data_IF_089787787468
#
_entry.id   IF_089787787468
#
_cell.length_a   1.000
_cell.length_b   1.000
_cell.length_c   1.000
_cell.angle_alpha   90.00
_cell.angle_beta   90.00
_cell.angle_gamma   90.00
#
_symmetry.space_group_name_H-M   'P 1'
#
loop_
_entity.id
_entity.type
_entity.pdbx_description
1 polymer ?
#
# COMPACT_ATOMS: atom_id res chain seq x y z
N UNK A 1 3.25 2.47 13.67
CA UNK A 1 4.30 2.32 13.24
C UNK A 1 5.53 3.38 12.39
N UNK A 2 4.92 4.42 11.61
CA UNK A 2 5.44 4.97 11.46
C UNK A 2 6.75 6.11 12.16
N UNK A 3 5.99 6.56 13.43
CA UNK A 3 6.78 7.23 15.09
C UNK A 3 7.72 6.28 15.36
N UNK A 4 7.37 4.87 15.53
CA UNK A 4 8.83 3.81 16.12
C UNK A 4 9.67 3.87 14.83
N UNK A 5 9.30 3.69 13.10
CA UNK A 5 10.40 4.21 12.26
C UNK A 5 11.36 5.29 12.58
N UNK A 6 10.50 6.70 12.94
CA UNK A 6 11.56 7.66 13.02
C UNK A 6 12.54 7.71 13.77
N UNK A 7 11.66 7.44 15.32
CA UNK A 7 12.91 6.65 16.47
C UNK A 7 14.09 6.19 15.87
N UNK A 8 13.73 5.10 15.52
CA UNK A 8 14.90 3.72 15.14
C UNK A 8 16.13 4.48 14.39
N UNK A 9 15.31 4.91 13.04
CA UNK A 9 16.16 5.86 12.02
C UNK A 9 16.87 6.80 12.77
N UNK A 10 16.21 7.60 13.43
CA UNK A 10 17.07 8.98 14.57
C UNK A 10 18.05 8.06 15.15
N UNK A 11 17.67 7.42 16.23
CA UNK A 11 18.98 6.56 16.87
C UNK A 11 19.91 5.84 16.02
N UNK A 12 19.69 5.36 14.95
CA UNK A 12 20.34 4.65 14.19
C UNK A 12 21.70 6.26 13.16
N UNK A 13 21.25 6.97 13.14
CA UNK A 13 21.69 8.21 12.52
C UNK A 13 22.84 8.67 13.54
N UNK A 14 22.00 8.66 14.63
CA UNK A 14 22.75 9.79 16.25
C UNK A 14 24.20 8.66 16.38
N UNK A 15 23.75 6.95 16.55
CA UNK A 15 24.76 6.21 16.56
C UNK A 15 25.70 6.38 15.67
N UNK A 16 25.71 6.69 14.05
CA UNK A 16 26.63 6.34 13.08
C UNK A 16 27.25 7.45 13.46
N UNK A 17 26.78 9.26 13.73
CA UNK A 17 27.54 10.41 13.97
C UNK A 17 28.20 10.57 15.18
N UNK A 18 27.90 9.44 16.59
CA UNK A 18 28.82 9.94 17.82
C UNK A 18 29.37 8.31 18.01
N UNK A 19 29.21 7.38 17.36
CA UNK A 19 29.72 6.24 17.82
C UNK A 19 30.76 5.65 16.65
N UNK A 20 30.35 6.27 15.50
CA UNK A 20 31.12 6.25 14.16
C UNK A 20 31.23 4.66 13.92
N UNK A 21 29.67 3.70 14.31
CA UNK A 21 29.93 2.56 14.04
C UNK A 21 27.89 2.86 13.50
N UNK A 22 27.71 2.03 12.77
CA UNK A 22 26.49 1.72 12.03
C UNK A 22 26.13 -0.15 12.43
N UNK A 23 24.93 -0.14 12.91
CA UNK A 23 24.40 -1.57 13.13
C UNK A 23 23.78 -2.07 12.06
N UNK A 24 24.19 -2.56 11.14
CA UNK A 24 23.42 -3.33 10.46
C UNK A 24 22.23 -3.83 10.41
N UNK A 25 21.99 -4.66 11.81
CA UNK A 25 20.68 -4.84 12.22
C UNK A 25 19.65 -4.09 12.27
N UNK A 26 20.32 -2.87 12.82
CA UNK A 26 19.13 -2.14 12.88
C UNK A 26 18.74 -1.08 11.22
N UNK A 27 19.44 -0.70 10.57
CA UNK A 27 19.47 -0.80 9.10
C UNK A 27 18.24 -1.50 8.51
N UNK A 28 18.61 -3.05 8.82
CA UNK A 28 17.67 -3.63 8.10
C UNK A 28 16.21 -3.74 8.60
N UNK A 29 15.96 -3.57 10.35
CA UNK A 29 15.12 -3.74 10.59
C UNK A 29 13.89 -2.30 10.02
N UNK A 30 14.80 -1.16 9.97
CA UNK A 30 14.28 0.10 9.53
C UNK A 30 13.45 -0.46 8.13
N UNK A 31 14.13 -1.20 7.04
CA UNK A 31 13.72 -1.33 6.20
C UNK A 31 12.66 -2.52 6.22
N UNK A 32 12.40 -3.34 6.83
CA UNK A 32 11.52 -4.08 6.73
C UNK A 32 10.14 -3.52 7.62
N UNK A 33 10.36 -2.88 8.68
CA UNK A 33 9.27 -1.68 9.58
C UNK A 33 8.77 -1.08 7.94
N UNK A 34 9.36 -0.15 7.30
CA UNK A 34 8.83 0.71 6.18
C UNK A 34 8.16 0.03 5.75
N UNK A 35 8.66 -1.33 4.96
CA UNK A 35 8.03 -2.08 3.85
C UNK A 35 6.35 -1.79 4.38
N UNK A 36 6.89 -2.72 5.51
CA UNK A 36 5.37 -3.37 6.25
C UNK A 36 4.69 -1.90 6.29
N UNK A 37 5.16 -0.74 6.61
CA UNK A 37 3.90 0.41 6.99
C UNK A 37 3.68 1.03 6.12
N UNK A 38 4.24 0.69 4.59
CA UNK A 38 3.61 1.19 3.43
C UNK A 38 2.59 0.52 2.88
N UNK A 39 3.04 -0.81 3.05
CA UNK A 39 1.89 -1.57 2.51
C UNK A 39 0.07 -1.88 3.04
N UNK A 40 0.72 -1.68 4.84
CA UNK A 40 -0.66 -1.71 5.32
C UNK A 40 -1.50 -0.03 5.35
N UNK A 41 -0.60 0.92 4.89
CA UNK A 41 -1.05 1.91 4.79
C UNK A 41 -1.80 2.32 3.46
N UNK A 42 -1.33 1.58 2.55
CA UNK A 42 -2.24 1.51 1.13
C UNK A 42 -3.18 0.48 1.09
N UNK A 43 -3.37 -0.68 1.87
CA UNK A 43 -4.91 -1.26 2.25
C UNK A 43 -5.60 -0.46 2.90
N UNK A 44 -5.21 0.59 4.33
CA UNK A 44 -5.91 1.51 4.80
C UNK A 44 -6.64 2.41 4.31
N UNK A 45 -5.62 3.20 3.39
CA UNK A 45 -6.36 4.48 2.25
C UNK A 45 -7.24 3.99 1.36
N UNK A 46 -6.83 2.78 0.93
CA UNK A 46 -8.07 2.37 0.18
C UNK A 46 -9.58 2.08 0.61
N UNK A 47 -9.65 1.37 1.80
CA UNK A 47 -10.69 1.19 2.92
C UNK A 47 -11.13 3.15 2.94
N UNK A 48 -10.52 4.05 3.22
CA UNK A 48 -10.57 4.98 3.34
C UNK A 48 -11.76 6.23 2.26
N UNK A 49 -11.27 5.30 1.32
CA UNK A 49 -11.28 6.14 0.05
C UNK A 49 -10.70 7.07 -0.30
N UNK A 50 -9.94 7.62 0.77
CA UNK A 50 -8.43 8.33 0.56
C UNK A 50 -7.85 8.80 -0.96
N UNK A 51 -8.19 8.10 -2.33
CA UNK A 51 -7.77 8.39 -3.58
C UNK A 51 -7.98 9.88 -3.54
N UNK A 52 -8.40 10.97 -2.99
CA UNK A 52 -8.51 12.41 -3.05
C UNK A 52 -8.47 12.46 -4.40
N UNK A 53 -7.03 12.64 -4.94
CA UNK A 53 -6.65 13.16 -6.44
C UNK A 53 -7.48 13.14 -7.50
N UNK A 54 -7.77 11.85 -7.47
CA UNK A 54 -9.16 11.74 -8.90
C UNK A 54 -10.37 12.28 -8.48
N UNK A 55 -10.62 12.31 -7.35
CA UNK A 55 -12.14 13.25 -6.85
C UNK A 55 -11.80 14.48 -7.19
N UNK A 56 -10.83 15.11 -6.98
CA UNK A 56 -10.95 16.80 -7.20
C UNK A 56 -10.57 17.22 -8.74
N UNK A 57 -10.30 16.43 -9.48
CA UNK A 57 -10.06 16.42 -10.72
C UNK A 57 -11.87 16.32 -11.58
N UNK A 58 -12.18 15.46 -10.86
CA UNK A 58 -13.78 15.08 -11.29
C UNK A 58 -14.65 15.61 -10.76
N UNK A 59 -14.79 16.77 -9.39
CA UNK A 59 -15.36 17.85 -9.24
C UNK A 59 -15.21 18.82 -9.84
N UNK A 60 -14.25 19.25 -10.75
CA UNK A 60 -13.94 20.68 -12.04
C UNK A 60 -15.35 19.78 -13.32
N UNK A 61 -14.71 18.71 -13.46
CA UNK A 61 -15.36 17.75 -14.66
C UNK A 61 -16.85 17.36 -14.58
N UNK A 62 -17.25 17.38 -13.12
CA UNK A 62 -19.13 16.67 -12.69
C UNK A 62 -20.26 17.42 -13.44
N UNK A 63 -19.57 19.21 -13.11
CA UNK A 63 -20.59 20.61 -13.83
C UNK A 63 -20.67 20.41 -14.95
N UNK A 64 -20.01 19.56 -15.98
CA UNK A 64 -19.66 19.66 -17.39
C UNK A 64 -20.68 18.46 -17.97
N UNK A 65 -20.14 17.51 -17.67
CA UNK A 65 -19.85 16.01 -18.12
C UNK A 65 -20.43 14.92 -17.17
N UNK A 66 -21.56 14.72 -16.49
CA UNK A 66 -21.31 14.02 -15.25
C UNK A 66 -21.45 11.97 -15.80
N UNK A 67 -21.67 12.03 -16.98
CA UNK A 67 -21.31 10.59 -17.19
C UNK A 67 -20.29 10.09 -17.79
N UNK A 68 -19.75 11.10 -18.10
CA UNK A 68 -17.75 10.97 -18.69
C UNK A 68 -17.27 10.45 -16.86
N UNK A 69 -17.63 11.35 -16.02
CA UNK A 69 -16.89 11.06 -14.93
C UNK A 69 -17.18 9.75 -14.09
N UNK A 70 -18.36 9.23 -14.40
CA UNK A 70 -18.79 7.91 -13.80
C UNK A 70 -17.85 6.64 -14.21
N UNK A 71 -17.85 6.94 -15.92
CA UNK A 71 -16.94 5.90 -16.57
C UNK A 71 -15.50 6.15 -16.20
N UNK A 72 -14.84 7.22 -16.12
CA UNK A 72 -13.42 7.57 -15.67
C UNK A 72 -13.36 6.94 -14.53
N UNK A 73 -14.39 6.99 -13.43
CA UNK A 73 -14.28 6.43 -12.03
C UNK A 73 -13.97 4.97 -12.27
N UNK A 74 -15.22 4.45 -12.63
CA UNK A 74 -15.05 2.82 -13.35
C UNK A 74 -13.55 2.30 -13.78
N UNK A 75 -13.53 3.30 -14.61
CA UNK A 75 -12.15 2.42 -15.10
C UNK A 75 -10.97 2.97 -14.43
N UNK A 76 -10.89 3.93 -13.62
CA UNK A 76 -9.88 3.95 -12.79
C UNK A 76 -9.57 3.26 -11.66
N UNK A 77 -10.86 2.73 -10.86
CA UNK A 77 -10.99 1.60 -9.98
C UNK A 77 -10.73 0.28 -10.81
N UNK A 78 -11.21 -0.04 -11.89
CA UNK A 78 -11.01 -1.61 -12.76
C UNK A 78 -9.31 -1.09 -12.72
N UNK A 79 -8.65 -0.58 -13.54
CA UNK A 79 -7.22 -0.06 -13.79
C UNK A 79 -6.32 -0.52 -12.24
N UNK A 80 -6.78 0.04 -11.60
CA UNK A 80 -5.72 -0.25 -10.06
C UNK A 80 -5.89 -1.13 -9.50
N UNK A 81 -7.30 -2.32 -9.52
CA UNK A 81 -7.71 -3.47 -9.09
C UNK A 81 -6.76 -4.31 -10.52
N UNK A 82 -6.77 -4.32 -11.26
CA UNK A 82 -5.87 -4.90 -12.68
C UNK A 82 -4.09 -4.62 -12.06
N UNK A 83 -3.77 -3.63 -11.69
CA UNK A 83 -2.27 -3.08 -11.24
C UNK A 83 -2.04 -4.03 -10.03
N UNK A 84 -3.36 -4.56 -9.02
CA UNK A 84 -2.82 -4.75 -7.74
C UNK A 84 -3.14 -6.72 -7.72
N UNK A 85 -3.64 -6.73 -8.55
CA UNK A 85 -3.81 -8.16 -9.09
C UNK A 85 -2.40 -8.69 -9.46
N UNK A 86 -2.05 -8.05 -10.39
CA UNK A 86 -0.60 -8.40 -11.01
C UNK A 86 0.54 -8.29 -10.31
N UNK A 87 0.69 -7.26 -9.46
CA UNK A 87 1.18 -7.05 -8.26
C UNK A 87 1.38 -8.71 -7.33
N UNK A 88 0.56 -8.78 -6.92
CA UNK A 88 0.07 -10.05 -6.34
C UNK A 88 0.44 -10.93 -6.90
N UNK A 89 0.26 -11.02 -8.19
CA UNK A 89 0.70 -12.50 -8.96
C UNK A 89 1.87 -12.37 -9.02
N UNK A 90 3.07 -11.59 -9.26
CA UNK A 90 4.64 -11.65 -9.15
C UNK A 90 4.75 -11.61 -8.11
N UNK A 91 4.42 -11.16 -6.45
CA UNK A 91 4.94 -11.23 -5.38
C UNK A 91 4.51 -12.45 -5.14
N UNK A 92 3.76 -13.59 -5.31
CA UNK A 92 3.84 -15.03 -5.01
C UNK A 92 4.97 -15.68 -5.77
N UNK A 93 5.36 -15.57 -6.89
CA UNK A 93 6.99 -15.50 -7.72
C UNK A 93 7.59 -15.27 -6.93
N UNK A 94 8.06 -14.32 -6.21
CA UNK A 94 9.09 -14.00 -5.55
C UNK A 94 8.91 -14.65 -4.37
N UNK A 95 8.06 -15.03 -3.44
CA UNK A 95 8.43 -15.76 -2.35
C UNK A 95 8.46 -17.33 -2.20
N UNK A 96 8.01 -17.78 -3.54
CA UNK A 96 8.09 -19.27 -3.64
C UNK A 96 9.74 -19.15 -4.50
N UNK A 97 10.49 -18.42 -5.00
CA UNK A 97 12.16 -18.19 -5.32
C UNK A 97 12.78 -17.81 -4.03
N UNK A 98 12.31 -17.24 -3.00
CA UNK A 98 12.91 -17.33 -1.25
C UNK A 98 13.10 -18.32 -0.78
N UNK A 99 11.42 -18.87 -1.00
CA UNK A 99 11.39 -20.41 0.22
C UNK A 99 12.63 -20.95 -0.77
N UNK A 100 12.89 -21.52 -1.96
CA UNK A 100 13.56 -22.19 -2.50
C UNK A 100 14.47 -22.18 -2.32
N UNK A 101 15.18 -20.63 -2.87
CA UNK A 101 17.15 -20.27 -2.35
C UNK A 101 17.48 -19.92 -0.97
N UNK A 102 16.02 -20.26 -0.01
CA UNK A 102 16.49 -20.06 1.60
C UNK A 102 17.10 -18.50 1.74
N UNK A 103 16.89 -17.37 1.23
CA UNK A 103 17.12 -16.66 1.61
C UNK A 103 17.20 -15.71 3.13
N UNK A 104 18.48 -15.87 3.67
CA UNK A 104 18.68 -15.40 4.93
C UNK A 104 19.31 -14.29 4.93
N UNK A 105 18.87 -13.25 5.66
CA UNK A 105 19.29 -11.34 6.21
C UNK A 105 20.65 -11.87 6.58
N UNK A 106 21.65 -10.82 6.30
CA UNK A 106 22.83 -11.18 7.02
C UNK A 106 22.97 -10.69 8.09
N UNK A 107 21.93 -9.60 8.45
CA UNK A 107 22.72 -8.81 10.10
C UNK A 107 21.31 -9.69 11.02
N UNK A 108 20.31 -10.08 10.83
CA UNK A 108 19.26 -10.15 11.34
C UNK A 108 19.83 -11.88 11.56
N UNK A 109 20.07 -12.52 10.67
CA UNK A 109 19.91 -14.11 10.33
C UNK A 109 18.39 -14.49 10.20
N UNK A 110 17.19 -13.96 10.16
CA UNK A 110 15.77 -14.41 10.10
C UNK A 110 15.87 -14.32 8.05
N UNK A 111 15.15 -15.46 8.29
CA UNK A 111 14.59 -15.43 6.69
C UNK A 111 13.88 -14.45 5.91
N UNK A 112 14.34 -13.65 4.95
CA UNK A 112 14.12 -12.62 4.22
C UNK A 112 12.70 -12.37 3.91
N UNK A 113 12.10 -13.90 3.22
CA UNK A 113 10.48 -14.29 3.42
C UNK A 113 9.78 -13.52 4.27
N UNK A 114 9.67 -13.10 5.56
CA UNK A 114 8.58 -12.96 6.61
C UNK A 114 8.37 -11.28 6.31
N UNK A 115 9.79 -10.44 5.70
CA UNK A 115 9.48 -8.68 5.77
C UNK A 115 8.90 -9.10 3.96
N UNK A 116 8.90 -10.11 3.39
CA UNK A 116 8.16 -9.74 1.99
C UNK A 116 6.63 -10.65 1.64
N UNK A 117 6.33 -11.11 2.82
CA UNK A 117 4.88 -12.11 3.17
C UNK A 117 3.85 -10.38 3.18
N UNK A 118 4.59 -9.30 3.79
CA UNK A 118 3.22 -8.53 3.86
C UNK A 118 2.69 -7.85 2.51
N UNK A 119 3.31 -8.15 1.48
CA UNK A 119 3.09 -7.37 0.29
C UNK A 119 1.76 -8.13 -0.53
N UNK A 120 2.09 -9.79 -0.63
CA UNK A 120 0.68 -10.11 -0.80
C UNK A 120 -0.41 -10.45 -0.15
N UNK A 121 -0.33 -10.31 0.84
CA UNK A 121 -1.60 -9.93 2.06
C UNK A 121 -2.06 -8.65 1.92
N UNK A 122 -1.07 -7.55 1.88
CA UNK A 122 -1.94 -6.19 1.70
C UNK A 122 -2.61 -5.96 -0.02
N UNK A 123 -2.17 -6.93 -0.67
CA UNK A 123 -2.47 -6.38 -2.29
C UNK A 123 -3.81 -7.14 -1.80
N UNK A 124 -3.49 -8.68 -1.83
CA UNK A 124 -4.78 -9.53 -1.71
C UNK A 124 -6.39 -9.02 -0.98
N UNK A 125 -5.82 -8.08 0.39
CA UNK A 125 -6.53 -7.17 1.11
C UNK A 125 -7.75 -5.72 0.60
N UNK A 126 -6.33 -5.59 -0.41
CA UNK A 126 -6.59 -4.10 -1.01
C UNK A 126 -7.85 -4.46 -2.21
N UNK A 127 -7.38 -5.45 -2.86
CA UNK A 127 -8.12 -6.09 -4.12
C UNK A 127 -9.42 -6.47 -3.53
N UNK A 128 -9.56 -7.04 -2.79
CA UNK A 128 -10.91 -7.34 -1.58
C UNK A 128 -11.69 -6.13 -1.67
N UNK A 129 -11.04 -5.16 -0.85
CA UNK A 129 -11.94 -3.96 -0.63
C UNK A 129 -12.10 -2.99 -1.59
N UNK A 130 -11.34 -2.37 -2.55
CA UNK A 130 -11.99 -2.22 -3.82
C UNK A 130 -12.80 -3.04 -4.51
N UNK A 131 -12.80 -4.18 -4.74
CA UNK A 131 -14.36 -5.02 -5.31
C UNK A 131 -15.47 -4.61 -4.56
N UNK A 132 -15.27 -4.70 -3.51
CA UNK A 132 -16.34 -4.73 -2.35
C UNK A 132 -16.96 -3.27 -2.16
N UNK A 133 -15.95 -2.08 -2.44
CA UNK A 133 -16.50 -0.92 -2.61
C UNK A 133 -16.89 -0.70 -4.31
N UNK A 134 -16.65 -0.96 -5.11
CA UNK A 134 -16.94 -1.28 -6.44
C UNK A 134 -18.29 -1.58 -6.25
N UNK A 135 -18.77 -2.65 -5.71
CA UNK A 135 -19.88 -3.42 -5.75
C UNK A 135 -20.89 -2.49 -5.15
N UNK A 136 -20.47 -2.07 -3.92
CA UNK A 136 -21.79 -1.61 -3.14
C UNK A 136 -22.17 0.02 -3.93
N UNK A 137 -21.60 0.96 -4.87
CA UNK A 137 -21.18 1.94 -4.91
C UNK A 137 -22.07 1.43 -6.72
N UNK A 138 -22.24 0.50 -6.85
CA UNK A 138 -22.82 0.28 -8.53
C UNK A 138 -24.19 -0.11 -7.95
N UNK A 139 -24.21 -0.93 -6.80
CA UNK A 139 -25.77 -1.46 -6.31
C UNK A 139 -26.63 -0.56 -5.32
N UNK A 140 -25.82 0.50 -4.68
CA UNK A 140 -26.63 1.86 -4.60
C UNK A 140 -27.09 2.73 -5.67
N UNK A 141 -26.58 2.78 -6.55
CA UNK A 141 -26.84 3.97 -7.77
C UNK A 141 -26.16 4.98 -6.52
N UNK A 142 -25.51 4.70 -6.04
CA UNK A 142 -24.96 6.25 -4.79
C UNK A 142 -23.58 6.82 -5.23
N UNK A 143 -22.96 6.67 -6.46
CA UNK A 143 -21.75 7.50 -6.53
C UNK A 143 -21.73 8.59 -5.46
N UNK A 144 -20.94 8.30 -3.73
CA UNK A 144 -20.91 8.95 -3.02
C UNK A 144 -20.44 9.90 -3.19
N UNK A 145 -20.67 10.64 -4.31
CA UNK A 145 -19.98 12.22 -4.82
C UNK A 145 -20.83 13.17 -3.80
N UNK A 146 -22.41 12.84 -2.72
CA UNK A 146 -23.09 13.72 -2.60
C UNK A 146 -22.71 14.23 -0.57
N UNK A 147 -21.82 13.68 -0.29
CA UNK A 147 -22.01 13.33 1.59
C UNK A 147 -20.24 14.47 2.15
N UNK A 148 -20.41 15.69 1.66
CA UNK A 148 -19.39 16.79 2.19
C UNK A 148 -19.76 17.91 1.71
N UNK A 149 -20.93 18.25 1.85
CA UNK A 149 -21.48 19.89 1.92
C UNK A 149 -21.87 19.63 3.56
N UNK A 150 -21.29 19.70 4.55
CA UNK A 150 -21.37 20.15 6.28
C UNK A 150 -20.34 20.42 6.80
#
# INVERSE_FOLDING_TARGET
>A
MLSLLVLLLGMEVFSRFLLGKSFSWMEELCRYLFVWSSYIGVAIAVKHKEQLRILMFMDVLKKRFPQLVRILYVVSELTFTVFCALVFYYSLGMLENMIRFKQVSAALEINVMYAYLIIPISMALTIFRTLQGLYRDIRNNTLEFESRED
#
